data_IF_047258210355
#
_entry.id   IF_047258210355
#
_cell.length_a   1.000
_cell.length_b   1.000
_cell.length_c   1.000
_cell.angle_alpha   90.00
_cell.angle_beta   90.00
_cell.angle_gamma   90.00
#
_symmetry.space_group_name_H-M   'P 1'
#
loop_
_entity.id
_entity.type
_entity.pdbx_description
1 polymer ?
#
# COMPACT_ATOMS: atom_id res chain seq x y z
N UNK A 1 20.13 3.76 11.82
CA UNK A 1 20.42 3.67 10.72
C UNK A 1 21.33 5.21 10.76
N UNK A 2 22.49 5.16 10.29
CA UNK A 2 22.67 6.18 10.17
C UNK A 2 22.85 6.77 8.37
N UNK A 3 23.19 7.66 7.74
CA UNK A 3 23.00 8.13 6.40
C UNK A 3 23.89 7.10 5.52
N UNK A 4 23.36 7.04 4.84
CA UNK A 4 24.30 5.61 3.78
C UNK A 4 25.44 6.58 2.90
N UNK A 5 26.45 6.64 3.32
CA UNK A 5 27.77 7.49 3.04
C UNK A 5 28.74 6.11 2.71
N UNK A 6 28.00 6.20 0.79
CA UNK A 6 29.37 5.60 0.07
C UNK A 6 28.70 5.36 -1.40
N UNK A 7 28.86 6.14 -2.41
CA UNK A 7 28.97 6.39 -3.31
C UNK A 7 26.91 7.06 -3.84
N UNK A 8 26.31 7.04 -2.91
CA UNK A 8 24.93 7.04 -2.25
C UNK A 8 24.21 7.86 -3.29
N UNK A 9 22.99 7.17 -3.67
CA UNK A 9 22.01 7.90 -4.04
C UNK A 9 21.26 8.63 -2.90
N UNK A 10 21.52 10.45 -3.30
CA UNK A 10 20.87 11.31 -2.16
C UNK A 10 19.47 11.57 -2.50
N UNK A 11 18.65 11.28 -1.56
CA UNK A 11 16.80 11.26 -1.75
C UNK A 11 16.83 12.13 -0.97
N UNK A 12 16.46 13.51 -1.17
CA UNK A 12 16.06 14.16 -0.26
C UNK A 12 14.17 14.81 -0.19
N UNK A 13 13.70 14.20 -1.19
CA UNK A 13 12.29 14.40 -1.04
C UNK A 13 11.59 13.09 -1.94
N UNK A 14 10.23 13.01 -1.47
CA UNK A 14 9.36 12.52 -2.57
C UNK A 14 7.88 13.08 -2.84
N UNK A 15 7.64 13.11 -4.00
CA UNK A 15 6.43 13.66 -4.30
C UNK A 15 5.43 12.95 -4.96
N UNK A 16 4.24 12.85 -4.70
CA UNK A 16 3.36 12.54 -5.44
C UNK A 16 1.86 13.14 -5.37
N UNK A 17 1.70 13.97 -6.06
CA UNK A 17 0.49 15.01 -6.30
C UNK A 17 0.66 15.98 -5.28
N UNK A 18 -0.26 16.08 -4.12
CA UNK A 18 -0.02 16.97 -2.91
C UNK A 18 0.61 16.60 -1.99
N UNK A 19 1.09 15.27 -1.99
CA UNK A 19 1.77 14.94 -0.54
C UNK A 19 3.19 15.07 -1.06
N UNK A 20 3.92 15.25 -0.15
CA UNK A 20 5.35 15.54 -0.01
C UNK A 20 5.71 14.56 0.71
N UNK A 21 7.38 14.09 1.01
CA UNK A 21 8.07 13.62 2.00
C UNK A 21 8.93 14.16 2.09
N UNK A 22 9.45 15.03 3.08
CA UNK A 22 11.12 15.54 3.13
C UNK A 22 11.84 14.98 3.96
N UNK A 23 13.10 14.03 3.11
CA UNK A 23 13.87 13.53 4.78
C UNK A 23 15.19 15.31 4.50
N UNK A 24 15.75 14.87 5.90
CA UNK A 24 16.50 15.70 6.64
C UNK A 24 17.23 15.08 7.36
N UNK A 25 18.80 15.84 8.04
CA UNK A 25 19.07 15.78 9.40
C UNK A 25 18.06 16.57 10.17
N UNK A 26 18.12 15.76 11.55
CA UNK A 26 17.44 16.16 13.10
C UNK A 26 18.25 17.70 13.02
N UNK A 27 18.38 18.76 12.36
CA UNK A 27 19.29 20.03 12.48
C UNK A 27 18.03 21.25 12.84
N UNK A 28 18.10 22.28 13.36
CA UNK A 28 17.71 23.57 13.47
C UNK A 28 17.38 24.52 12.08
N UNK A 29 18.69 24.60 11.77
CA UNK A 29 19.11 25.01 10.62
C UNK A 29 18.36 24.55 9.30
N UNK A 30 17.82 23.06 9.14
CA UNK A 30 17.59 22.25 7.92
C UNK A 30 16.04 22.51 8.19
N UNK A 31 15.36 22.57 9.63
CA UNK A 31 13.91 23.03 9.69
C UNK A 31 13.91 24.34 9.06
N UNK A 32 14.53 25.31 9.71
CA UNK A 32 14.54 26.40 9.35
C UNK A 32 14.61 26.87 7.57
N UNK A 33 15.21 26.08 6.81
CA UNK A 33 15.40 26.27 5.97
C UNK A 33 14.10 26.15 4.72
N UNK A 34 13.38 24.67 5.52
CA UNK A 34 12.26 24.01 4.98
C UNK A 34 11.45 24.72 5.01
N UNK A 35 11.05 25.20 6.59
CA UNK A 35 9.87 26.59 6.76
C UNK A 35 10.03 27.41 5.58
N UNK A 36 10.88 28.14 5.26
CA UNK A 36 11.20 29.02 4.65
C UNK A 36 10.82 29.06 3.20
N UNK A 37 11.58 27.77 3.13
CA UNK A 37 11.19 27.58 1.21
C UNK A 37 9.48 27.00 1.17
N UNK A 38 8.65 26.62 2.06
CA UNK A 38 7.51 26.36 2.26
C UNK A 38 6.40 27.86 2.18
N UNK A 39 7.04 28.78 2.91
CA UNK A 39 6.89 30.37 3.08
C UNK A 39 6.75 30.54 1.97
N UNK A 40 8.13 30.72 1.23
CA UNK A 40 8.06 31.26 -0.23
C UNK A 40 6.92 30.56 -1.35
N UNK A 41 6.99 29.14 -0.97
CA UNK A 41 6.21 28.44 -1.93
C UNK A 41 4.39 28.69 -2.13
N UNK A 42 4.29 28.94 -0.71
CA UNK A 42 2.81 29.39 -0.44
C UNK A 42 2.42 31.10 -1.55
N UNK A 43 3.67 32.25 -0.61
CA UNK A 43 3.57 33.64 -1.15
C UNK A 43 3.58 33.56 -2.85
N UNK A 44 4.72 32.49 -3.39
CA UNK A 44 4.27 32.41 -5.07
C UNK A 44 3.24 31.57 -5.75
N UNK A 45 2.47 30.67 -4.85
CA UNK A 45 1.68 30.16 -5.58
C UNK A 45 0.39 30.51 -5.04
N UNK A 46 0.17 31.11 -3.43
CA UNK A 46 -1.09 30.76 -3.20
C UNK A 46 -2.06 29.56 -2.62
N UNK A 47 -1.00 28.39 -2.50
CA UNK A 47 -1.46 27.45 -2.11
C UNK A 47 -1.08 27.72 -0.73
N UNK A 48 -1.91 26.85 0.05
CA UNK A 48 -1.73 26.85 2.05
C UNK A 48 -0.72 25.08 2.13
N UNK A 49 0.15 24.71 3.00
CA UNK A 49 0.54 23.73 3.60
C UNK A 49 -0.82 23.56 4.42
N UNK A 50 -1.12 22.29 4.34
CA UNK A 50 -1.78 21.54 5.77
C UNK A 50 -0.85 21.39 6.47
N UNK A 51 -0.76 22.49 7.57
CA UNK A 51 0.38 21.93 8.88
C UNK A 51 -0.35 20.96 9.83
N UNK A 52 -2.14 21.04 9.83
CA UNK A 52 -2.78 20.09 10.85
C UNK A 52 -2.23 18.72 10.14
N UNK A 53 -2.21 18.02 8.86
CA UNK A 53 -2.10 17.46 8.12
C UNK A 53 -0.49 16.79 8.14
N UNK A 54 0.50 17.39 8.51
CA UNK A 54 1.69 17.69 8.51
C UNK A 54 2.84 17.05 9.93
N UNK A 55 3.31 16.39 9.30
CA UNK A 55 3.78 15.22 10.75
C UNK A 55 5.41 15.22 10.28
N UNK A 56 6.13 15.50 11.32
CA UNK A 56 7.48 15.28 11.68
C UNK A 56 7.96 14.11 12.52
N UNK A 57 8.34 12.69 11.65
CA UNK A 57 8.82 11.37 12.02
C UNK A 57 9.80 11.28 12.39
N UNK A 58 10.72 11.03 13.25
CA UNK A 58 12.41 11.14 13.89
C UNK A 58 12.23 9.45 13.48
N UNK A 59 13.88 9.92 13.12
CA UNK A 59 13.95 8.11 12.47
C UNK A 59 15.16 7.87 13.12
N UNK A 60 15.69 7.34 14.40
CA UNK A 60 16.40 7.03 15.78
C UNK A 60 16.40 7.79 16.36
N UNK A 61 16.83 8.17 17.66
CA UNK A 61 17.06 9.06 18.78
C UNK A 61 17.40 10.56 18.47
N UNK A 62 16.16 11.17 18.68
CA UNK A 62 16.02 12.44 18.38
C UNK A 62 15.90 13.59 19.20
N UNK A 63 16.97 13.79 20.46
CA UNK A 63 16.32 14.44 21.86
C UNK A 63 15.57 15.79 21.50
N UNK A 64 16.09 16.39 20.39
CA UNK A 64 15.12 17.78 20.89
C UNK A 64 14.24 17.86 19.95
N UNK A 65 13.22 16.12 19.45
CA UNK A 65 12.25 16.50 18.46
C UNK A 65 11.14 17.93 18.60
N UNK A 66 11.03 18.02 19.86
CA UNK A 66 9.96 19.24 20.33
C UNK A 66 10.33 20.52 19.66
N UNK A 67 11.09 21.01 20.27
CA UNK A 67 11.93 21.91 19.33
C UNK A 67 11.98 22.54 17.77
N UNK A 68 12.29 20.82 17.18
CA UNK A 68 12.12 21.37 15.90
C UNK A 68 10.22 21.25 15.43
N UNK A 69 9.62 20.33 16.23
CA UNK A 69 8.30 20.59 15.31
C UNK A 69 7.71 21.62 15.88
N UNK A 70 8.25 22.89 16.89
CA UNK A 70 7.93 24.11 17.02
C UNK A 70 8.10 25.15 15.58
N UNK A 71 9.19 24.61 15.22
CA UNK A 71 9.42 25.49 14.10
C UNK A 71 8.36 25.26 12.71
N UNK A 72 7.85 24.05 12.61
CA UNK A 72 7.35 23.78 11.31
C UNK A 72 5.78 23.91 11.79
N UNK A 73 5.47 23.92 13.13
CA UNK A 73 4.32 23.84 13.55
C UNK A 73 3.21 22.68 13.40
N UNK A 74 3.86 21.45 13.28
CA UNK A 74 2.94 20.49 12.96
C UNK A 74 3.44 19.65 14.02
N UNK A 75 2.44 17.97 13.83
CA UNK A 75 2.44 16.99 15.20
C UNK A 75 3.94 16.43 15.16
N UNK A 76 4.40 15.64 15.93
CA UNK A 76 5.41 14.28 15.85
C UNK A 76 4.69 13.32 15.91
N UNK A 77 5.00 12.98 14.24
CA UNK A 77 4.61 11.24 14.21
C UNK A 77 5.39 10.43 14.76
N UNK A 78 4.84 9.20 14.27
CA UNK A 78 5.50 7.38 14.99
C UNK A 78 5.65 6.78 13.66
N UNK A 79 6.84 6.35 13.32
CA UNK A 79 6.42 4.88 12.58
C UNK A 79 5.70 3.68 13.20
N UNK A 80 4.86 2.71 12.45
CA UNK A 80 4.19 2.87 11.20
C UNK A 80 2.96 3.71 11.33
N UNK A 81 3.39 4.83 9.80
CA UNK A 81 2.52 5.86 9.04
C UNK A 81 1.86 5.52 7.99
N UNK A 82 1.01 5.90 7.71
CA UNK A 82 0.05 5.57 6.40
C UNK A 82 0.79 6.95 5.65
N UNK A 83 1.01 6.45 4.67
CA UNK A 83 1.22 7.28 3.23
C UNK A 83 0.79 6.86 2.01
N UNK A 84 0.11 7.54 1.43
CA UNK A 84 -0.68 7.18 0.27
C UNK A 84 -1.41 5.77 0.38
N UNK A 85 -1.93 5.79 1.47
CA UNK A 85 -3.00 4.56 1.72
C UNK A 85 -2.21 3.53 2.40
N UNK A 86 -1.09 3.42 2.46
CA UNK A 86 0.20 2.06 2.73
C UNK A 86 1.18 2.42 4.16
N UNK A 87 1.03 1.81 4.47
CA UNK A 87 1.82 1.34 6.15
C UNK A 87 3.26 1.24 5.84
N UNK A 88 3.86 2.78 6.16
CA UNK A 88 5.44 2.86 5.89
C UNK A 88 6.06 2.32 7.23
N UNK A 89 7.13 1.81 7.31
CA UNK A 89 8.03 1.34 8.52
C UNK A 89 7.69 -0.04 9.30
N UNK A 90 6.46 -0.60 8.61
CA UNK A 90 6.11 -2.13 8.99
C UNK A 90 6.70 -3.13 8.67
N UNK A 91 6.99 -3.96 8.98
CA UNK A 91 7.66 -5.36 8.68
C UNK A 91 6.26 -5.87 7.36
N UNK A 92 7.23 -6.21 6.01
CA UNK A 92 6.36 -6.36 5.31
C UNK A 92 5.68 -7.83 5.16
N UNK A 93 6.35 -8.89 5.71
CA UNK A 93 5.29 -9.98 6.34
C UNK A 93 4.16 -9.80 7.51
N UNK A 94 4.13 -9.00 8.06
CA UNK A 94 2.95 -8.76 9.15
C UNK A 94 1.46 -8.72 8.96
N UNK A 95 0.71 -9.35 9.07
CA UNK A 95 -0.68 -9.78 8.91
C UNK A 95 -1.60 -8.52 9.41
N UNK A 96 -0.86 -7.72 10.40
CA UNK A 96 -1.68 -6.54 10.11
C UNK A 96 -1.64 -5.65 9.22
N UNK A 97 -0.39 -5.63 8.14
CA UNK A 97 -1.13 -4.11 7.27
C UNK A 97 -2.26 -4.85 6.28
N UNK A 98 -2.56 -5.88 6.72
CA UNK A 98 -3.64 -6.59 5.58
C UNK A 98 -5.15 -6.40 6.52
N UNK A 99 -5.25 -5.66 7.50
CA UNK A 99 -6.55 -5.58 8.74
C UNK A 99 -7.23 -4.23 8.00
N UNK A 100 -6.77 -3.27 7.88
CA UNK A 100 -7.38 -2.36 6.79
C UNK A 100 -7.82 -2.56 5.39
N UNK A 101 -7.33 -3.51 4.87
CA UNK A 101 -8.08 -4.06 3.73
C UNK A 101 -9.48 -5.24 4.04
N UNK A 102 -9.28 -5.77 4.83
CA UNK A 102 -10.53 -6.94 5.59
C UNK A 102 -11.38 -5.78 6.06
N UNK A 103 -10.93 -4.70 6.42
CA UNK A 103 -12.38 -3.98 7.14
C UNK A 103 -12.90 -3.07 6.69
N UNK A 104 -12.13 -2.71 5.22
CA UNK A 104 -12.85 -2.29 3.92
C UNK A 104 -13.56 -3.08 3.29
N UNK A 105 -13.21 -4.24 3.18
CA UNK A 105 -14.08 -5.45 2.42
C UNK A 105 -15.14 -5.90 3.47
N UNK A 106 -14.76 -5.68 4.79
CA UNK A 106 -15.96 -6.77 5.44
C UNK A 106 -17.41 -4.89 5.41
N UNK A 107 -16.87 -3.72 5.29
CA UNK A 107 -17.69 -2.72 5.47
C UNK A 107 -18.70 -2.88 4.33
N UNK A 108 -17.74 -2.93 2.83
CA UNK A 108 -18.68 -3.03 1.66
C UNK A 108 -19.38 -3.55 1.43
N UNK A 109 -18.81 -4.71 1.99
CA UNK A 109 -19.92 -6.43 1.46
C UNK A 109 -21.00 -6.06 2.79
N UNK A 110 -21.37 -5.65 4.02
CA UNK A 110 -22.17 -5.49 4.77
C UNK A 110 -23.37 -4.41 4.16
N UNK A 111 -22.83 -3.30 3.24
CA UNK A 111 -23.57 -2.32 2.55
C UNK A 111 -24.12 -2.83 1.57
N UNK A 112 -23.67 -3.35 0.69
CA UNK A 112 -24.10 -4.22 -0.75
C UNK A 112 -25.08 -5.06 -0.17
N UNK A 113 -25.10 -6.06 0.99
CA UNK A 113 -26.10 -6.88 1.55
C UNK A 113 -27.50 -6.27 1.44
N UNK A 114 -27.10 -5.01 1.60
CA UNK A 114 -28.56 -4.64 1.75
C UNK A 114 -29.21 -4.21 0.44
N UNK A 115 -28.91 -4.77 -0.26
CA UNK A 115 -29.43 -4.75 -2.11
C UNK A 115 -29.70 -6.28 -2.18
N UNK A 116 -31.15 -6.30 -3.14
CA UNK A 116 -31.18 -7.59 -3.60
C UNK A 116 -30.85 -7.59 -4.85
N UNK A 117 -29.39 -8.11 -5.07
CA UNK A 117 -28.43 -8.27 -6.04
C UNK A 117 -29.10 -9.73 -6.92
N UNK A 118 -29.34 -9.43 -8.07
CA UNK A 118 -29.51 -10.88 -8.45
C UNK A 118 -27.91 -12.01 -8.70
N UNK A 119 -27.67 -12.91 -9.45
CA UNK A 119 -26.53 -13.82 -9.13
C UNK A 119 -25.57 -12.97 -9.85
N UNK A 120 -26.00 -12.33 -11.31
CA UNK A 120 -25.09 -11.65 -12.30
C UNK A 120 -24.56 -10.73 -11.63
N UNK A 121 -25.68 -9.89 -10.91
CA UNK A 121 -25.23 -8.46 -10.21
C UNK A 121 -23.98 -8.72 -9.10
N UNK A 122 -24.33 -9.70 -8.44
CA UNK A 122 -23.27 -10.13 -7.73
C UNK A 122 -22.00 -10.39 -8.08
N UNK A 123 -21.99 -11.12 -9.25
CA UNK A 123 -20.61 -11.57 -9.70
C UNK A 123 -20.02 -10.24 -10.41
N UNK A 124 -20.75 -9.65 -11.48
CA UNK A 124 -19.98 -8.42 -11.59
C UNK A 124 -19.91 -7.10 -10.34
N UNK A 125 -20.38 -7.17 -9.22
CA UNK A 125 -19.59 -5.78 -8.18
C UNK A 125 -18.22 -6.98 -7.94
N UNK A 126 -18.79 -8.28 -7.34
CA UNK A 126 -17.26 -8.92 -7.32
C UNK A 126 -15.74 -9.04 -7.82
N UNK A 127 -16.16 -8.90 -9.07
CA UNK A 127 -15.28 -8.93 -10.25
C UNK A 127 -14.59 -7.18 -10.17
N UNK A 128 -15.75 -6.56 -10.47
CA UNK A 128 -15.22 -5.08 -10.52
C UNK A 128 -14.41 -4.46 -9.25
N UNK A 129 -15.35 -4.82 -8.02
CA UNK A 129 -15.17 -3.63 -6.81
C UNK A 129 -14.14 -5.10 -6.32
N UNK A 130 -14.93 -6.13 -5.60
CA UNK A 130 -14.14 -6.92 -4.00
C UNK A 130 -13.30 -7.58 -4.59
N UNK A 131 -12.73 -7.96 -5.94
CA UNK A 131 -11.33 -8.51 -6.06
C UNK A 131 -10.57 -7.26 -6.80
N UNK A 132 -10.53 -6.23 -6.99
CA UNK A 132 -9.99 -4.96 -6.91
C UNK A 132 -9.54 -4.12 -6.25
N UNK A 133 -10.25 -4.68 -4.65
CA UNK A 133 -10.05 -3.55 -3.44
C UNK A 133 -8.51 -4.18 -2.91
N UNK A 134 -8.11 -5.10 -3.08
CA UNK A 134 -6.70 -6.07 -2.38
C UNK A 134 -5.29 -5.40 -3.07
N UNK A 135 -5.38 -5.06 -4.87
CA UNK A 135 -4.90 -5.11 -6.03
C UNK A 135 -3.50 -4.24 -5.41
N UNK A 136 -3.99 -3.20 -4.56
CA UNK A 136 -2.78 -2.26 -4.74
C UNK A 136 -1.49 -2.56 -3.92
N UNK A 137 -2.52 -3.39 -2.48
CA UNK A 137 -1.79 -4.29 -1.71
C UNK A 137 -0.85 -5.58 -2.26
N UNK A 138 -1.23 -6.00 -2.97
CA UNK A 138 -1.21 -7.54 -3.66
C UNK A 138 -0.11 -6.99 -4.40
N UNK A 139 -0.19 -6.11 -5.09
CA UNK A 139 1.28 -5.52 -6.04
C UNK A 139 2.28 -5.17 -5.29
N UNK A 140 2.33 -5.31 -3.63
CA UNK A 140 3.21 -4.73 -3.11
C UNK A 140 4.19 -5.46 -1.79
N UNK A 141 2.84 -6.49 -1.13
CA UNK A 141 3.46 -6.99 -0.37
C UNK A 141 2.76 -8.50 -0.94
N UNK A 142 3.92 -9.49 0.23
CA UNK A 142 3.36 -11.37 -0.34
C UNK A 142 2.21 -11.38 0.52
N UNK A 143 1.30 -11.71 0.36
CA UNK A 143 -0.24 -11.89 1.25
C UNK A 143 0.33 -13.43 1.71
N UNK A 144 -0.44 -13.29 3.60
CA UNK A 144 -0.15 -14.70 4.44
C UNK A 144 -1.39 -15.14 3.72
N UNK A 145 -1.06 -16.41 3.63
CA UNK A 145 -2.32 -17.94 3.83
C UNK A 145 -3.18 -17.23 3.86
N UNK A 146 -3.34 -16.97 5.56
CA UNK A 146 -4.57 -17.37 6.80
C UNK A 146 -5.33 -15.50 5.90
N UNK A 147 -4.76 -14.75 5.56
CA UNK A 147 -5.35 -13.83 5.17
C UNK A 147 -5.99 -13.62 3.85
N UNK A 148 -5.32 -14.92 2.80
CA UNK A 148 -6.14 -15.05 1.38
C UNK A 148 -7.04 -15.52 1.76
N UNK A 149 -7.35 -16.83 2.96
CA UNK A 149 -8.42 -17.48 3.36
C UNK A 149 -9.55 -16.76 3.49
N UNK A 150 -9.23 -16.07 4.23
CA UNK A 150 -10.07 -14.67 5.07
C UNK A 150 -10.88 -13.90 3.76
N UNK A 151 -9.96 -13.33 3.13
CA UNK A 151 -10.19 -12.52 1.78
C UNK A 151 -11.11 -13.56 0.78
N UNK A 152 -10.85 -14.57 0.28
CA UNK A 152 -11.95 -15.59 -0.55
C UNK A 152 -13.11 -15.87 0.40
N UNK A 153 -13.33 -16.03 1.65
CA UNK A 153 -13.88 -16.46 2.65
C UNK A 153 -15.08 -15.01 2.46
N UNK A 154 -14.34 -14.15 1.90
CA UNK A 154 -15.17 -12.48 2.11
C UNK A 154 -16.27 -12.81 0.50
N UNK A 155 -15.63 -13.24 0.00
CA UNK A 155 -16.20 -13.04 -1.60
C UNK A 155 -16.83 -14.49 -1.79
N UNK A 156 -16.45 -15.38 -1.18
CA UNK A 156 -17.44 -16.56 -1.78
C UNK A 156 -18.94 -16.15 -0.48
N UNK A 157 -18.84 -15.60 0.50
CA UNK A 157 -19.93 -15.29 0.97
C UNK A 157 -21.02 -14.41 0.67
N UNK A 158 -20.34 -12.94 -0.08
CA UNK A 158 -20.81 -12.38 -1.05
C UNK A 158 -21.66 -13.13 -2.36
N UNK A 159 -20.78 -13.81 -3.26
CA UNK A 159 -21.25 -14.76 -4.56
C UNK A 159 -22.59 -15.46 -3.74
N UNK A 160 -22.53 -16.06 -2.70
CA UNK A 160 -23.58 -17.49 -2.23
C UNK A 160 -24.85 -16.46 -1.76
N UNK A 161 -24.45 -15.59 -1.16
CA UNK A 161 -25.43 -14.70 -0.21
C UNK A 161 -25.48 -15.19 1.12
N UNK A 162 -24.35 -15.91 1.64
CA UNK A 162 -24.38 -16.65 2.94
C UNK A 162 -23.64 -15.35 4.17
N UNK A 163 -25.19 -15.02 4.93
CA UNK A 163 -24.72 -14.33 6.29
C UNK A 163 -24.46 -14.95 7.35
N UNK A 164 -24.29 -14.06 8.25
CA UNK A 164 -23.86 -14.81 9.89
C UNK A 164 -25.31 -15.82 10.34
N UNK A 165 -25.95 -14.86 10.10
CA UNK A 165 -27.51 -15.56 10.57
C UNK A 165 -28.45 -16.74 9.40
N UNK A 166 -28.03 -16.67 8.07
CA UNK A 166 -28.28 -18.08 7.27
C UNK A 166 -26.89 -18.04 6.04
N UNK A 167 -26.45 -19.36 6.98
CA UNK A 167 -25.63 -20.33 5.95
C UNK A 167 -25.63 -20.70 4.88
N UNK A 168 -24.98 -20.34 3.58
CA UNK A 168 -25.76 -21.30 2.37
C UNK A 168 -24.56 -21.97 1.87
N UNK A 169 -24.93 -23.13 1.64
CA UNK A 169 -23.69 -24.32 0.85
C UNK A 169 -23.23 -23.82 0.05
N UNK A 170 -21.69 -23.59 -0.57
CA UNK A 170 -21.55 -23.40 -2.32
C UNK A 170 -21.79 -24.20 -2.51
N UNK A 171 -21.92 -24.27 -3.81
CA UNK A 171 -22.98 -25.00 -4.71
C UNK A 171 -21.26 -25.39 -5.09
N UNK A 172 -20.67 -25.07 -5.94
CA UNK A 172 -19.16 -25.38 -6.36
C UNK A 172 -17.85 -25.34 -5.47
N UNK A 173 -17.17 -25.76 -5.70
CA UNK A 173 -15.89 -25.58 -5.54
C UNK A 173 -15.09 -24.06 -5.41
N UNK A 174 -14.82 -23.66 -4.88
CA UNK A 174 -13.91 -22.13 -5.25
C UNK A 174 -13.21 -22.16 -6.29
N UNK A 175 -12.04 -22.79 -6.02
CA UNK A 175 -11.06 -23.06 -7.42
C UNK A 175 -11.49 -23.06 -9.05
N UNK A 176 -12.94 -24.35 -8.87
CA UNK A 176 -13.29 -23.85 -10.09
C UNK A 176 -14.04 -22.58 -10.09
N UNK A 177 -14.72 -22.38 -9.61
CA UNK A 177 -15.28 -20.90 -9.82
C UNK A 177 -14.42 -19.89 -9.50
N UNK A 178 -13.08 -20.15 -9.87
CA UNK A 178 -11.52 -18.93 -9.92
C UNK A 178 -11.12 -19.40 -11.48
N UNK A 179 -11.34 -20.52 -12.00
CA UNK A 179 -11.05 -20.55 -13.45
C UNK A 179 -11.53 -19.80 -14.27
N UNK A 180 -10.87 -19.65 -15.41
CA UNK A 180 -11.24 -19.01 -16.32
C UNK A 180 -12.35 -19.33 -17.26
N UNK A 181 -13.51 -18.60 -18.05
CA UNK A 181 -14.78 -18.77 -18.25
C UNK A 181 -14.58 -20.00 -19.68
N UNK A 182 -13.47 -19.86 -20.65
CA UNK A 182 -13.11 -20.55 -21.06
C UNK A 182 -13.10 -22.20 -20.76
N UNK A 183 -12.40 -22.01 -19.25
CA UNK A 183 -12.64 -23.80 -18.69
C UNK A 183 -14.07 -23.19 -17.74
N UNK A 184 -14.86 -23.39 -18.05
CA UNK A 184 -16.01 -23.29 -17.22
C UNK A 184 -16.27 -23.09 -16.03
N UNK A 185 -15.35 -21.88 -15.58
CA UNK A 185 -14.81 -21.35 -14.35
C UNK A 185 -16.15 -19.60 -14.69
N UNK A 186 -15.93 -19.41 -13.52
CA UNK A 186 -16.53 -17.03 -13.25
C UNK A 186 -15.12 -16.50 -13.31
N UNK A 187 -14.34 -16.48 -13.88
CA UNK A 187 -13.28 -16.03 -14.05
C UNK A 187 -12.69 -14.84 -12.70
N UNK A 188 -13.00 -15.48 -11.44
CA UNK A 188 -12.40 -14.77 -10.43
C UNK A 188 -11.10 -14.94 -10.08
N UNK A 189 -10.16 -13.92 -9.34
CA UNK A 189 -9.35 -14.21 -9.62
C UNK A 189 -8.77 -14.67 -8.53
N UNK A 190 -7.59 -15.97 -8.50
CA UNK A 190 -7.11 -16.05 -7.10
C UNK A 190 -6.09 -15.70 -6.74
N UNK A 191 -6.37 -15.46 -5.18
CA UNK A 191 -5.66 -14.39 -4.76
C UNK A 191 -4.10 -14.44 -4.73
N UNK A 192 -3.57 -15.55 -4.56
CA UNK A 192 -2.32 -16.15 -4.24
C UNK A 192 -1.72 -16.08 -5.57
N UNK A 193 -2.09 -16.65 -6.52
CA UNK A 193 -1.83 -16.45 -7.93
C UNK A 193 -1.63 -15.22 -8.53
N UNK A 194 -2.72 -14.52 -8.34
CA UNK A 194 -2.03 -12.89 -8.67
C UNK A 194 -1.50 -12.32 -7.81
N UNK A 195 -1.45 -12.39 -6.64
CA UNK A 195 -0.05 -12.05 -5.46
C UNK A 195 1.33 -11.99 -6.34
N UNK A 196 1.49 -13.48 -6.41
CA UNK A 196 2.54 -13.81 -7.37
C UNK A 196 2.81 -12.76 -8.23
N UNK A 197 1.79 -13.02 -9.67
CA UNK A 197 1.89 -12.24 -11.10
C UNK A 197 2.15 -10.66 -10.54
N UNK A 198 1.50 -10.13 -9.74
CA UNK A 198 1.62 -8.75 -9.66
C UNK A 198 3.17 -8.66 -9.32
N UNK A 199 3.69 -9.96 -8.16
CA UNK A 199 5.02 -9.55 -7.34
C UNK A 199 6.10 -9.56 -8.53
N UNK A 200 5.80 -10.59 -9.23
CA UNK A 200 6.48 -10.75 -10.43
C UNK A 200 6.98 -10.03 -11.47
N UNK A 201 5.86 -8.92 -11.80
CA UNK A 201 5.88 -7.80 -12.95
C UNK A 201 6.95 -7.36 -12.05
N UNK A 202 7.49 -6.61 -10.94
CA UNK A 202 9.18 -6.00 -10.37
C UNK A 202 9.66 -6.37 -10.86
N UNK A 203 10.19 -7.89 -10.93
CA UNK A 203 11.32 -8.53 -11.54
C UNK A 203 11.34 -8.20 -12.40
N UNK A 204 10.17 -8.72 -13.78
CA UNK A 204 10.46 -8.35 -14.93
C UNK A 204 10.70 -6.57 -15.06
N UNK A 205 10.39 -5.52 -14.85
CA UNK A 205 11.16 -4.14 -14.54
C UNK A 205 12.13 -4.17 -14.40
N UNK A 206 12.13 -4.98 -13.15
CA UNK A 206 13.87 -4.58 -12.73
C UNK A 206 15.18 -4.92 -13.87
N UNK A 207 14.94 -5.49 -14.78
CA UNK A 207 15.40 -5.77 -15.95
C UNK A 207 15.25 -4.83 -17.12
N UNK A 208 14.66 -4.51 -17.04
CA UNK A 208 14.04 -3.44 -18.57
C UNK A 208 14.31 -2.06 -18.25
N UNK A 209 14.74 -1.43 -17.09
CA UNK A 209 14.57 -0.24 -16.39
C UNK A 209 15.78 0.31 -15.44
N UNK A 210 16.93 0.40 -16.07
CA UNK A 210 18.29 0.63 -15.31
C UNK A 210 18.52 1.54 -14.46
N UNK A 211 17.71 2.98 -15.20
CA UNK A 211 17.96 4.08 -14.96
C UNK A 211 16.53 4.63 -13.46
N UNK A 212 15.67 4.22 -13.34
CA UNK A 212 14.85 4.74 -12.77
C UNK A 212 15.27 4.30 -11.08
N UNK A 213 14.99 5.21 -10.60
CA UNK A 213 15.39 5.32 -8.98
C UNK A 213 15.29 4.34 -8.08
N UNK A 214 14.52 4.07 -8.17
CA UNK A 214 14.03 2.53 -7.51
C UNK A 214 14.58 1.57 -7.38
N UNK A 215 15.08 1.24 -8.46
CA UNK A 215 16.05 0.31 -8.82
C UNK A 215 17.60 0.57 -8.61
N UNK A 216 17.99 2.06 -8.40
CA UNK A 216 19.24 2.06 -8.39
C UNK A 216 19.16 1.90 -6.72
N UNK A 217 17.96 2.40 -5.72
CA UNK A 217 17.75 2.08 -4.44
C UNK A 217 18.28 0.73 -3.94
N UNK A 218 17.00 -0.15 -4.79
CA UNK A 218 17.30 -1.85 -4.44
C UNK A 218 18.98 -2.24 -4.73
N UNK A 219 19.52 -1.69 -5.94
CA UNK A 219 20.62 -2.20 -6.24
C UNK A 219 21.94 -2.22 -5.21
N UNK A 220 21.68 -0.54 -4.59
CA UNK A 220 22.69 -0.15 -3.55
C UNK A 220 22.16 -1.16 -2.27
N UNK A 221 21.28 -1.18 -1.89
CA UNK A 221 20.70 -2.04 -0.74
C UNK A 221 21.26 -3.42 -0.50
N UNK A 222 21.03 -3.93 -1.76
CA UNK A 222 20.91 -5.42 -1.96
C UNK A 222 22.34 -5.79 -2.62
N UNK A 223 22.91 -5.10 -3.46
CA UNK A 223 23.22 -5.50 -4.75
C UNK A 223 23.40 -5.50 -6.19
N UNK A 224 23.48 -5.40 -6.69
CA UNK A 224 22.98 -6.23 -7.99
C UNK A 224 23.15 -7.45 -8.33
N UNK A 225 22.00 -8.15 -8.32
CA UNK A 225 21.82 -9.67 -8.01
C UNK A 225 22.63 -10.05 -9.77
N UNK A 226 23.10 -10.70 -10.01
CA UNK A 226 23.45 -11.65 -10.86
C UNK A 226 22.48 -11.91 -11.47
N UNK A 227 21.91 -11.56 -12.60
CA UNK A 227 20.89 -12.18 -13.68
C UNK A 227 20.56 -13.52 -13.35
N UNK A 228 19.40 -13.81 -13.12
CA UNK A 228 19.34 -15.34 -12.99
C UNK A 228 19.68 -15.77 -14.82
N UNK A 229 20.87 -16.10 -15.06
CA UNK A 229 20.58 -16.70 -16.31
C UNK A 229 19.61 -18.05 -16.39
N UNK A 230 18.92 -17.73 -17.68
CA UNK A 230 17.95 -18.99 -17.87
C UNK A 230 18.78 -19.98 -18.77
#
# INVERSE_FOLDING_TARGET
MGPINSTGIHISHLLFADNTILFCDASREKLLSIRLALTCFQAFTGLKVNVGKSEIVPIGEVSNIQTLTNILQCRVGSLPMIYLGMPLGTLYKTASIWNLILERMEKKFTGWKQFYLSKGGKLTVLTSTLSSLPTYYLSLFTIPKAVAIRLERIQRNFLWGSSVECFKYPLVAWEKVCLPRELGGLGIRNLVSFNQALLGKWLCRNDHKTTHLWRRVIAMKYGEGKGVEH
#
